data_IF_901141918233
#
_entry.id   IF_901141918233
#
_cell.length_a   1.000
_cell.length_b   1.000
_cell.length_c   1.000
_cell.angle_alpha   90.00
_cell.angle_beta   90.00
_cell.angle_gamma   90.00
#
_symmetry.space_group_name_H-M   'P 1'
#
loop_
_entity.id
_entity.type
_entity.pdbx_description
1 polymer ?
#
# COMPACT_ATOMS: atom_id res chain seq x y z
N UNK A 1 -12.17 -19.04 -33.56
CA UNK A 1 -11.26 -19.33 -32.18
C UNK A 1 -10.18 -17.90 -32.00
N UNK A 2 -9.17 -18.33 -32.82
CA UNK A 2 -7.97 -17.19 -33.06
C UNK A 2 -7.82 -16.01 -33.32
N UNK A 3 -9.10 -15.69 -34.57
CA UNK A 3 -9.15 -14.14 -35.06
C UNK A 3 -9.84 -13.60 -34.16
N UNK A 4 -10.62 -14.23 -33.34
CA UNK A 4 -11.40 -13.45 -32.13
C UNK A 4 -10.83 -13.44 -31.30
N UNK A 5 -10.22 -13.90 -30.86
CA UNK A 5 -8.54 -13.75 -29.70
C UNK A 5 -7.92 -12.76 -30.17
N UNK A 6 -7.29 -12.47 -31.80
CA UNK A 6 -6.21 -11.11 -31.92
C UNK A 6 -7.72 -9.97 -31.59
N UNK A 7 -8.64 -9.94 -32.59
CA UNK A 7 -9.53 -8.62 -32.28
C UNK A 7 -10.07 -8.37 -30.79
N UNK A 8 -10.03 -9.04 -29.65
CA UNK A 8 -10.14 -8.79 -28.45
C UNK A 8 -8.96 -8.27 -27.81
N UNK A 9 -7.99 -9.03 -28.36
CA UNK A 9 -6.31 -8.11 -27.91
C UNK A 9 -6.62 -7.03 -28.28
N UNK A 10 -6.94 -6.24 -29.20
CA UNK A 10 -7.28 -5.22 -30.14
C UNK A 10 -7.68 -4.33 -29.46
N UNK A 11 -8.61 -5.06 -29.12
CA UNK A 11 -9.95 -3.90 -28.10
C UNK A 11 -8.91 -3.44 -26.83
N UNK A 12 -7.74 -4.23 -26.21
CA UNK A 12 -7.13 -4.04 -25.33
C UNK A 12 -6.58 -2.35 -25.28
N UNK A 13 -6.51 -1.70 -24.86
CA UNK A 13 -5.29 -0.30 -24.59
C UNK A 13 -4.04 -0.55 -24.18
N UNK A 14 -3.11 -0.65 -24.92
CA UNK A 14 -1.52 -1.17 -24.34
C UNK A 14 -1.11 -0.66 -23.48
N UNK A 15 -1.15 0.25 -23.25
CA UNK A 15 -0.95 1.54 -22.29
C UNK A 15 -1.50 1.67 -20.90
N UNK A 16 -2.78 1.60 -20.68
CA UNK A 16 -3.20 1.88 -19.95
C UNK A 16 -4.57 0.34 -19.47
N UNK A 17 -4.34 -0.64 -20.43
CA UNK A 17 -4.74 -1.85 -19.93
C UNK A 17 -6.95 -1.81 -19.94
N UNK A 18 -7.05 -0.49 -20.86
CA UNK A 18 -8.68 0.20 -20.57
C UNK A 18 -9.40 -0.89 -21.67
N UNK A 19 -10.70 -1.31 -21.80
CA UNK A 19 -10.82 -1.79 -22.40
C UNK A 19 -11.84 -1.04 -23.09
N UNK A 20 -11.30 -0.82 -24.49
CA UNK A 20 -11.68 0.24 -25.50
C UNK A 20 -13.51 0.66 -25.71
N UNK A 21 -14.46 -0.52 -25.48
CA UNK A 21 -15.65 -0.10 -24.93
C UNK A 21 -15.63 0.08 -23.47
N UNK A 22 -15.72 1.52 -23.05
CA UNK A 22 -16.30 2.08 -21.54
C UNK A 22 -17.22 1.03 -20.81
N UNK A 23 -18.50 -0.21 -21.54
CA UNK A 23 -19.12 -0.37 -20.91
C UNK A 23 -18.91 -2.20 -20.48
N UNK A 24 -18.16 -2.62 -20.87
CA UNK A 24 -17.61 -3.45 -20.99
C UNK A 24 -16.22 -3.80 -19.65
N UNK A 25 -15.81 -2.51 -19.32
CA UNK A 25 -14.82 -1.87 -18.13
C UNK A 25 -15.96 -1.81 -17.39
N UNK A 26 -17.47 -1.01 -17.12
CA UNK A 26 -17.65 -0.95 -16.43
C UNK A 26 -18.48 -2.02 -15.93
N UNK A 27 -18.54 -2.93 -16.80
CA UNK A 27 -19.12 -4.20 -15.97
C UNK A 27 -18.53 -5.00 -15.59
N UNK A 28 -16.98 -5.44 -16.04
CA UNK A 28 -15.71 -6.06 -15.69
C UNK A 28 -15.72 -5.43 -13.70
N UNK A 29 -15.40 -3.70 -13.88
CA UNK A 29 -15.24 -3.16 -12.67
C UNK A 29 -16.21 -3.92 -11.25
N UNK A 30 -17.46 -4.10 -12.01
CA UNK A 30 -18.73 -4.02 -11.16
C UNK A 30 -18.87 -5.66 -10.20
N UNK A 31 -18.15 -6.80 -10.82
CA UNK A 31 -17.69 -7.99 -10.39
C UNK A 31 -17.32 -7.96 -8.73
N UNK A 32 -18.04 -8.85 -8.18
CA UNK A 32 -17.66 -8.67 -7.17
C UNK A 32 -15.98 -9.46 -6.74
N UNK A 33 -15.16 -8.38 -6.03
CA UNK A 33 -14.02 -9.04 -5.38
C UNK A 33 -13.80 -10.20 -4.18
N UNK A 34 -13.94 -11.26 -4.62
CA UNK A 34 -13.81 -12.59 -3.62
C UNK A 34 -12.30 -12.40 -2.99
N UNK A 35 -11.54 -12.05 -3.59
CA UNK A 35 -9.94 -11.98 -2.91
C UNK A 35 -9.92 -10.86 -2.35
N UNK A 36 -10.71 -9.84 -1.97
CA UNK A 36 -10.51 -8.55 -1.54
C UNK A 36 -9.87 -8.90 0.01
N UNK A 37 -10.56 -9.57 0.44
CA UNK A 37 -10.14 -10.42 1.88
C UNK A 37 -8.83 -10.48 2.36
N UNK A 38 -8.62 -10.93 1.40
CA UNK A 38 -7.04 -11.48 1.47
C UNK A 38 -6.26 -10.78 1.47
N UNK A 39 -6.62 -9.60 0.38
CA UNK A 39 -5.62 -8.31 0.38
C UNK A 39 -5.73 -7.71 1.53
N UNK A 40 -6.79 -7.85 2.17
CA UNK A 40 -6.88 -6.47 3.56
C UNK A 40 -6.28 -7.55 4.34
N UNK A 41 -6.13 -8.64 4.57
CA UNK A 41 -5.65 -9.55 5.24
C UNK A 41 -4.14 -9.44 5.56
N UNK A 42 -3.24 -9.39 4.36
CA UNK A 42 -1.96 -9.28 3.47
C UNK A 42 -1.36 -7.79 4.06
N UNK A 43 -2.63 -6.93 3.62
CA UNK A 43 -2.36 -5.41 4.29
C UNK A 43 -2.29 -4.70 5.28
N UNK A 44 -2.92 -6.07 6.39
CA UNK A 44 -2.81 -6.00 7.86
C UNK A 44 -1.50 -6.80 8.30
N UNK A 45 -0.93 -7.71 7.85
CA UNK A 45 0.26 -8.60 7.84
C UNK A 45 1.21 -7.61 7.74
N UNK A 46 1.91 -6.75 6.49
CA UNK A 46 2.68 -5.74 5.91
C UNK A 46 2.42 -4.81 7.02
N UNK A 47 1.90 -3.98 7.57
CA UNK A 47 1.65 -3.07 8.81
C UNK A 47 1.99 -3.70 9.79
N UNK A 48 2.07 -4.89 10.34
CA UNK A 48 2.43 -4.96 11.88
C UNK A 48 3.99 -5.28 11.21
N UNK A 49 4.51 -5.88 9.88
CA UNK A 49 5.76 -5.69 9.70
C UNK A 49 6.49 -4.23 9.30
N UNK A 50 5.85 -3.27 9.03
CA UNK A 50 6.12 -1.71 8.62
C UNK A 50 6.15 -1.24 10.20
N UNK A 51 5.53 -1.37 11.27
CA UNK A 51 5.00 -1.10 12.52
C UNK A 51 6.49 -1.66 13.61
N UNK A 52 6.76 -2.80 13.35
CA UNK A 52 7.73 -3.50 13.58
C UNK A 52 9.41 -2.47 13.30
N UNK A 53 9.55 -2.52 12.24
CA UNK A 53 10.71 -1.91 11.87
C UNK A 53 10.56 -0.29 11.89
N UNK A 54 9.35 0.46 12.24
CA UNK A 54 9.63 1.74 12.99
C UNK A 54 10.02 1.57 14.76
N UNK A 55 9.15 0.20 14.97
CA UNK A 55 9.57 0.64 16.82
C UNK A 55 10.97 0.15 17.00
N UNK A 56 11.76 -0.49 15.73
CA UNK A 56 12.87 -1.02 15.74
C UNK A 56 14.02 -0.26 15.51
N UNK A 57 13.58 0.33 14.59
CA UNK A 57 14.19 1.58 14.00
C UNK A 57 14.15 3.05 14.86
N UNK A 58 13.91 3.73 15.52
CA UNK A 58 13.58 4.93 16.03
C UNK A 58 13.44 4.59 17.30
N UNK A 59 14.28 5.75 17.92
CA UNK A 59 13.89 5.93 19.93
C UNK A 59 12.76 5.98 20.11
N UNK A 60 12.30 5.42 21.21
CA UNK A 60 11.15 5.61 21.73
C UNK A 60 10.31 6.99 22.30
N UNK A 61 10.95 8.04 22.12
CA UNK A 61 10.72 9.11 22.40
C UNK A 61 10.07 9.62 21.18
N UNK A 62 10.61 9.58 19.97
CA UNK A 62 9.74 9.88 18.87
C UNK A 62 9.12 8.95 18.27
N UNK A 63 8.02 8.14 19.27
CA UNK A 63 7.39 6.69 18.41
C UNK A 63 5.29 8.02 18.86
N UNK A 64 5.03 7.93 17.36
CA UNK A 64 3.43 8.90 17.79
C UNK A 64 2.47 7.69 18.17
N UNK A 65 2.72 6.92 18.94
CA UNK A 65 1.78 6.23 19.80
C UNK A 65 0.33 6.35 19.66
N UNK A 66 -0.18 7.59 19.67
CA UNK A 66 -1.61 7.61 19.26
C UNK A 66 -2.23 7.36 17.87
N UNK A 67 -1.09 7.59 17.28
CA UNK A 67 -1.01 7.46 15.49
C UNK A 67 -1.24 6.16 15.00
N UNK A 68 0.03 5.48 15.35
CA UNK A 68 -0.07 3.92 15.34
C UNK A 68 -1.23 3.21 15.85
N UNK A 69 -1.51 3.41 17.41
CA UNK A 69 -3.17 3.10 17.86
C UNK A 69 -4.01 3.17 17.09
N UNK A 70 -4.20 4.24 16.29
CA UNK A 70 -5.57 4.60 15.68
C UNK A 70 -5.38 3.76 14.30
N UNK A 71 -4.17 3.50 13.96
CA UNK A 71 -4.34 3.26 12.29
C UNK A 71 -4.04 1.37 12.37
N UNK A 72 -3.68 0.98 13.69
CA UNK A 72 -3.85 -0.56 14.12
C UNK A 72 -5.20 -1.04 14.14
N UNK A 73 -6.10 0.35 15.02
CA UNK A 73 -7.45 -0.56 15.26
C UNK A 73 -8.52 -0.10 13.88
N UNK A 74 -8.35 0.32 12.92
CA UNK A 74 -8.62 0.76 11.97
C UNK A 74 -8.49 -0.19 11.06
N UNK A 75 -7.16 -0.44 10.86
CA UNK A 75 -6.97 -2.22 10.29
C UNK A 75 -7.40 -2.95 10.46
N UNK A 76 -7.43 -3.00 11.79
CA UNK A 76 -7.48 -4.67 12.52
C UNK A 76 -9.48 -4.76 12.68
N UNK A 77 -10.11 -3.54 12.64
CA UNK A 77 -11.52 -3.36 11.91
C UNK A 77 -11.76 -3.96 10.49
N UNK A 78 -10.82 -3.30 9.47
CA UNK A 78 -11.48 -3.48 8.51
C UNK A 78 -11.13 -5.41 8.00
N UNK A 79 -9.74 -5.65 8.69
CA UNK A 79 -9.94 -7.24 8.86
C UNK A 79 -11.17 -7.72 9.46
N UNK A 80 -11.81 -7.99 10.44
CA UNK A 80 -12.44 -8.40 11.02
C UNK A 80 -14.03 -8.20 9.84
N UNK A 81 -14.14 -7.08 9.70
CA UNK A 81 -15.30 -7.02 8.89
C UNK A 81 -15.21 -7.47 7.47
N UNK A 82 -14.08 -7.76 7.11
CA UNK A 82 -14.05 -8.39 5.62
C UNK A 82 -14.01 -9.69 5.64
N UNK A 83 -13.54 -10.49 6.86
CA UNK A 83 -13.55 -11.71 6.87
C UNK A 83 -14.30 -12.43 7.58
N UNK A 84 -15.11 -11.43 8.27
CA UNK A 84 -16.94 -11.71 9.18
C UNK A 84 -17.55 -12.74 8.53
N UNK A 85 -17.82 -12.60 7.03
CA UNK A 85 -18.82 -13.46 6.27
C UNK A 85 -18.06 -15.17 6.14
N UNK A 86 -16.77 -14.91 5.75
CA UNK A 86 -16.31 -15.88 5.68
C UNK A 86 -16.35 -17.02 6.98
N UNK A 87 -15.68 -16.53 8.15
CA UNK A 87 -15.81 -17.42 9.36
C UNK A 87 -17.28 -17.51 10.14
N UNK A 88 -18.46 -16.95 9.42
CA UNK A 88 -19.48 -17.20 10.06
C UNK A 88 -20.26 -18.32 9.04
N UNK A 89 -20.15 -18.43 7.95
CA UNK A 89 -20.51 -19.91 7.27
C UNK A 89 -19.57 -20.90 7.09
N UNK A 90 -18.36 -20.76 7.72
CA UNK A 90 -17.19 -21.54 8.37
C UNK A 90 -18.08 -22.49 9.48
N UNK A 91 -17.55 -21.96 10.75
CA UNK A 91 -17.87 -22.03 11.66
C UNK A 91 -19.19 -22.40 12.39
N UNK A 92 -20.71 -21.80 11.59
CA UNK A 92 -22.00 -21.47 12.19
C UNK A 92 -22.90 -22.25 11.56
N UNK A 93 -22.52 -22.04 10.19
CA UNK A 93 -23.39 -22.36 9.22
C UNK A 93 -23.72 -23.27 9.26
N UNK A 94 -24.18 -24.51 9.68
CA UNK A 94 -24.96 -25.66 9.08
C UNK A 94 -25.82 -25.72 8.31
N UNK A 95 -26.15 -25.11 7.50
CA UNK A 95 -27.15 -24.68 5.84
C UNK A 95 -26.60 -23.49 5.52
N UNK A 96 -26.31 -23.06 4.62
CA UNK A 96 -25.73 -22.51 4.22
C UNK A 96 -26.32 -20.98 3.97
N UNK A 97 -27.93 -20.88 4.52
CA UNK A 97 -29.07 -19.69 4.19
C UNK A 97 -29.21 -19.45 5.54
N UNK A 98 -28.85 -19.72 6.75
CA UNK A 98 -28.83 -19.26 8.64
C UNK A 98 -28.02 -17.66 8.36
N UNK A 99 -29.06 -16.78 7.97
CA UNK A 99 -29.04 -15.50 8.35
C UNK A 99 -28.85 -15.53 10.20
N UNK A 100 -27.21 -14.97 10.48
CA UNK A 100 -27.35 -14.17 12.21
C UNK A 100 -28.42 -13.98 12.30
N UNK A 101 -28.94 -14.13 13.76
CA UNK A 101 -29.90 -13.60 14.31
C UNK A 101 -29.74 -12.25 15.06
N UNK A 102 -28.90 -12.26 15.70
CA UNK A 102 -28.24 -10.61 16.56
C UNK A 102 -28.07 -9.78 15.39
N UNK A 103 -28.57 -8.33 15.70
CA UNK A 103 -28.38 -7.44 14.70
C UNK A 103 -26.93 -6.68 14.36
N UNK A 104 -26.12 -7.00 15.28
CA UNK A 104 -24.86 -6.61 15.48
C UNK A 104 -23.76 -7.27 14.24
N UNK A 105 -24.12 -9.11 14.52
CA UNK A 105 -23.87 -10.01 13.65
C UNK A 105 -24.12 -10.04 12.16
N UNK A 106 -25.60 -9.52 11.97
CA UNK A 106 -26.35 -9.21 10.47
C UNK A 106 -25.54 -8.25 9.87
N UNK A 107 -25.31 -6.89 10.54
CA UNK A 107 -24.54 -5.72 10.37
C UNK A 107 -23.35 -5.98 9.77
N UNK A 108 -22.55 -6.98 10.57
CA UNK A 108 -21.26 -7.54 9.61
C UNK A 108 -20.71 -7.94 8.76
N UNK A 109 -22.07 -9.02 8.80
CA UNK A 109 -22.24 -10.02 7.98
C UNK A 109 -22.65 -8.83 6.29
N UNK A 110 -23.35 -8.83 6.55
CA UNK A 110 -24.21 -7.49 5.33
C UNK A 110 -23.25 -6.23 4.89
N UNK A 111 -22.17 -5.83 6.05
CA UNK A 111 -21.12 -4.93 5.96
C UNK A 111 -19.89 -5.40 4.70
N UNK A 112 -19.75 -7.00 5.05
CA UNK A 112 -18.75 -7.40 4.88
C UNK A 112 -19.03 -8.14 3.10
N UNK A 113 -20.25 -8.77 3.06
CA UNK A 113 -20.78 -8.39 1.43
C UNK A 113 -20.44 -7.12 0.55
N UNK A 114 -21.18 -6.16 1.17
CA UNK A 114 -21.42 -4.53 1.04
C UNK A 114 -20.32 -4.42 0.43
N UNK A 115 -19.07 -4.25 0.91
CA UNK A 115 -17.43 -4.15 0.55
C UNK A 115 -16.58 -4.81 -0.30
N UNK A 116 -17.39 -6.00 -0.47
CA UNK A 116 -16.94 -6.95 -1.88
C UNK A 116 -17.38 -6.77 -3.07
N UNK A 117 -19.10 -6.14 -2.88
CA UNK A 117 -19.51 -5.51 -4.63
C UNK A 117 -19.56 -4.40 -4.98
N UNK A 118 -19.50 -3.53 -3.87
CA UNK A 118 -19.25 -2.22 -4.47
C UNK A 118 -17.97 -1.49 -4.34
N UNK A 119 -17.48 -1.15 -5.44
CA UNK A 119 -16.52 -0.68 -6.35
C UNK A 119 -16.03 0.48 -5.41
N UNK A 120 -17.23 1.44 -5.00
CA UNK A 120 -16.59 2.79 -4.30
C UNK A 120 -15.74 2.43 -3.07
N UNK A 121 -16.34 1.61 -2.02
CA UNK A 121 -16.18 1.07 -1.15
C UNK A 121 -14.73 0.35 -1.07
N UNK A 122 -14.38 -0.46 -2.07
CA UNK A 122 -13.35 -1.38 -2.50
C UNK A 122 -12.12 -0.40 -2.62
N UNK A 123 -12.42 0.90 -3.26
CA UNK A 123 -11.31 2.14 -3.25
C UNK A 123 -11.41 3.35 -2.35
N UNK A 124 -12.75 3.32 -1.69
CA UNK A 124 -12.21 4.06 -0.20
C UNK A 124 -11.22 3.58 0.71
N UNK A 125 -11.76 2.17 0.88
CA UNK A 125 -10.66 1.15 1.65
C UNK A 125 -9.16 0.73 0.80
N UNK A 126 -8.86 1.05 -0.42
CA UNK A 126 -7.63 1.09 -1.01
C UNK A 126 -7.40 2.29 -0.41
N UNK A 127 -8.00 3.54 -0.84
CA UNK A 127 -6.91 4.78 -0.49
C UNK A 127 -6.76 5.13 1.10
N UNK A 128 -7.77 4.36 1.91
CA UNK A 128 -7.42 4.18 3.37
C UNK A 128 -6.29 3.81 3.74
N UNK A 129 -6.06 2.37 3.40
CA UNK A 129 -5.18 1.88 3.42
C UNK A 129 -3.36 2.61 3.02
N UNK A 130 -3.59 2.76 2.06
CA UNK A 130 -2.11 3.66 1.26
C UNK A 130 -1.95 4.62 1.79
N UNK A 131 -2.87 5.67 2.38
CA UNK A 131 -3.04 6.87 2.89
C UNK A 131 -2.20 6.22 4.67
N UNK A 132 -2.61 5.57 5.48
CA UNK A 132 -2.57 5.19 6.39
C UNK A 132 -1.05 4.69 6.42
N UNK A 133 -0.45 3.88 5.20
CA UNK A 133 0.91 3.62 5.09
C UNK A 133 1.56 4.81 4.78
N UNK A 134 1.96 5.50 3.80
CA UNK A 134 2.39 6.98 3.79
C UNK A 134 2.35 7.77 4.67
N UNK A 135 1.38 8.12 5.80
CA UNK A 135 0.90 8.65 7.36
C UNK A 135 2.75 7.87 8.22
N UNK A 136 2.74 6.75 8.23
CA UNK A 136 3.48 5.70 9.12
C UNK A 136 5.18 5.73 8.15
N UNK A 137 4.99 5.89 7.13
CA UNK A 137 6.10 6.03 6.89
C UNK A 137 6.71 7.39 6.47
N UNK A 138 5.93 8.50 6.14
CA UNK A 138 6.19 9.92 6.90
C UNK A 138 6.34 9.87 8.43
N UNK A 139 6.34 9.38 9.35
CA UNK A 139 6.67 9.24 10.76
C UNK A 139 7.90 8.78 10.74
N UNK A 140 8.37 8.19 9.65
CA UNK A 140 10.13 8.21 10.67
C UNK A 140 10.86 9.20 10.30
N UNK A 141 10.64 10.21 9.26
CA UNK A 141 11.54 10.90 8.62
C UNK A 141 10.90 12.57 9.33
N UNK A 142 9.86 12.44 9.99
CA UNK A 142 8.81 13.42 10.59
C UNK A 142 9.98 13.57 12.12
N UNK A 143 10.03 15.00 12.14
CA UNK A 143 10.94 15.15 13.87
C UNK A 143 12.61 15.46 12.85
N UNK A 144 12.94 14.57 11.95
CA UNK A 144 14.31 15.08 11.36
C UNK A 144 14.77 16.28 10.63
N UNK A 145 13.42 16.87 10.67
CA UNK A 145 14.11 18.43 9.69
C UNK A 145 13.88 19.89 10.51
N UNK A 146 13.46 19.89 11.59
CA UNK A 146 13.75 20.99 12.96
C UNK A 146 14.54 21.45 13.66
N UNK A 147 15.54 21.93 12.90
CA UNK A 147 16.82 22.30 13.32
C UNK A 147 17.19 23.86 13.21
N UNK A 148 16.04 25.02 13.34
CA UNK A 148 15.89 25.54 13.47
C UNK A 148 14.96 26.41 14.66
N UNK A 149 16.22 27.07 15.29
CA UNK A 149 15.82 28.30 17.01
C UNK A 149 14.71 27.55 17.71
N UNK A 150 14.79 27.49 18.77
CA UNK A 150 14.52 28.09 19.99
C UNK A 150 14.14 27.42 21.37
N UNK A 151 15.34 26.57 21.69
CA UNK A 151 15.90 25.88 23.05
C UNK A 151 17.71 26.31 23.46
N UNK A 152 18.22 27.27 23.81
CA UNK A 152 19.02 27.71 24.26
C UNK A 152 19.70 26.53 25.92
N UNK A 153 18.64 26.40 26.08
CA UNK A 153 18.95 25.55 27.22
C UNK A 153 19.40 23.73 26.93
N UNK A 154 19.19 23.10 25.78
CA UNK A 154 20.02 21.94 25.77
C UNK A 154 21.15 22.05 25.26
N UNK A 155 22.22 21.01 25.44
CA UNK A 155 23.59 21.41 25.11
C UNK A 155 23.61 20.84 24.17
N UNK A 156 24.15 21.50 23.02
CA UNK A 156 24.94 21.71 21.79
C UNK A 156 24.74 20.00 21.07
N UNK A 157 23.54 19.81 20.20
CA UNK A 157 23.51 19.04 19.37
C UNK A 157 24.51 18.89 18.75
N UNK A 158 25.30 17.59 18.72
CA UNK A 158 26.59 17.20 18.28
C UNK A 158 26.48 16.68 16.83
N UNK A 159 26.82 17.21 15.82
CA UNK A 159 26.18 16.86 14.39
C UNK A 159 26.01 15.37 13.92
N UNK A 160 26.63 14.73 15.12
CA UNK A 160 26.49 13.00 14.43
C UNK A 160 24.81 12.88 14.82
N UNK A 161 24.18 13.54 16.05
CA UNK A 161 22.81 13.41 16.01
C UNK A 161 21.89 13.80 15.29
N UNK A 162 22.04 14.55 14.36
CA UNK A 162 21.68 15.07 12.98
C UNK A 162 21.37 13.92 11.96
N UNK A 163 22.74 13.13 12.07
CA UNK A 163 23.15 11.77 11.45
C UNK A 163 22.54 10.70 11.68
N UNK A 164 22.49 10.84 12.98
CA UNK A 164 21.32 9.51 13.48
C UNK A 164 19.71 9.47 13.65
N UNK A 165 19.44 10.74 12.92
CA UNK A 165 18.14 11.03 13.18
C UNK A 165 16.75 9.48 12.67
N UNK A 166 17.15 9.08 11.07
CA UNK A 166 16.68 7.81 10.67
C UNK A 166 17.82 7.38 10.23
N UNK A 167 17.46 5.65 9.63
CA UNK A 167 18.42 4.98 9.09
C UNK A 167 17.95 5.12 7.62
N UNK A 168 18.80 5.40 6.21
CA UNK A 168 17.86 6.03 5.04
C UNK A 168 17.84 4.25 4.85
N UNK A 169 18.21 3.41 4.77
CA UNK A 169 17.98 1.85 4.38
C UNK A 169 16.44 1.38 5.04
N UNK A 170 16.33 1.88 6.28
CA UNK A 170 14.73 1.65 6.85
C UNK A 170 14.03 2.33 6.26
N UNK A 171 14.04 3.45 5.73
CA UNK A 171 13.08 4.38 4.89
C UNK A 171 12.53 3.59 3.67
N UNK A 172 13.74 3.26 2.87
CA UNK A 172 13.67 2.84 1.78
C UNK A 172 13.24 1.52 1.44
N UNK A 173 13.22 0.36 2.45
CA UNK A 173 12.94 -0.67 2.66
C UNK A 173 10.88 0.08 2.94
N UNK A 174 10.61 0.25 3.88
CA UNK A 174 9.01 0.66 4.14
C UNK A 174 8.78 1.38 3.04
N UNK A 175 9.59 2.12 1.95
CA UNK A 175 8.67 2.73 0.60
C UNK A 175 8.40 1.49 -0.24
N UNK A 176 9.51 0.44 -0.19
CA UNK A 176 9.09 -0.51 -0.86
C UNK A 176 7.86 -1.27 -0.30
N UNK A 177 7.55 -1.43 0.56
CA UNK A 177 6.49 -2.25 1.29
C UNK A 177 5.21 -1.02 0.83
N UNK A 178 5.34 0.42 0.84
CA UNK A 178 4.19 0.93 0.34
C UNK A 178 3.73 1.15 -0.90
N UNK A 179 5.15 0.67 -1.87
CA UNK A 179 4.49 0.55 -3.08
C UNK A 179 4.10 -0.77 -3.92
N UNK A 180 4.27 -2.07 -2.92
CA UNK A 180 4.41 -3.01 -2.85
C UNK A 180 2.72 -3.38 -2.52
N UNK A 181 2.00 -2.66 -1.17
CA UNK A 181 0.72 -2.68 -0.69
C UNK A 181 0.01 -1.92 -1.61
N UNK A 182 0.30 -0.82 -2.49
CA UNK A 182 -0.42 -0.33 -3.44
C UNK A 182 -0.65 -0.90 -4.91
N UNK A 183 -0.22 -2.10 -4.92
CA UNK A 183 -0.90 -3.32 -6.11
C UNK A 183 -1.09 -4.67 -5.65
N UNK A 184 -1.66 -4.35 -3.93
CA UNK A 184 -2.04 -5.97 -3.42
C UNK A 184 -3.42 -5.75 -4.25
N UNK A 185 -4.34 -4.96 -4.15
CA UNK A 185 -5.65 -5.17 -4.28
C UNK A 185 -6.37 -5.59 -5.81
N UNK A 186 -6.65 -6.51 -6.32
CA UNK A 186 -6.59 -7.57 -7.66
C UNK A 186 -7.47 -6.20 -8.11
N UNK A 187 -9.01 -6.04 -7.94
CA UNK A 187 -9.82 -5.67 -9.02
C UNK A 187 -9.80 -4.00 -8.74
N UNK A 188 -8.62 -3.29 -8.12
CA UNK A 188 -8.75 -1.68 -8.34
C UNK A 188 -7.89 -1.00 -9.94
N UNK A 189 -8.71 -0.24 -10.20
CA UNK A 189 -8.08 0.14 -11.47
C UNK A 189 -6.70 0.44 -12.08
N UNK A 190 -6.26 -0.36 -12.99
CA UNK A 190 -4.99 -0.56 -13.23
C UNK A 190 -4.22 1.01 -12.90
N UNK A 191 -5.02 1.61 -13.79
CA UNK A 191 -4.59 2.96 -14.08
C UNK A 191 -4.19 4.19 -12.39
N UNK A 192 -5.16 3.80 -11.87
CA UNK A 192 -5.39 3.98 -10.31
C UNK A 192 -4.26 3.96 -9.57
N UNK A 193 -3.93 2.45 -9.68
CA UNK A 193 -2.67 1.87 -9.08
C UNK A 193 -1.13 2.60 -8.94
N UNK A 194 -1.26 2.41 -10.41
CA UNK A 194 -0.20 2.99 -11.40
C UNK A 194 0.65 4.49 -11.18
N UNK A 195 -0.89 5.45 -11.05
CA UNK A 195 -0.85 6.71 -10.91
C UNK A 195 -0.29 6.99 -9.51
N UNK A 196 -0.94 6.12 -8.21
CA UNK A 196 -0.54 6.15 -6.72
C UNK A 196 0.51 6.09 -6.46
N UNK A 197 1.33 4.53 -7.19
CA UNK A 197 2.80 4.46 -7.00
C UNK A 197 3.42 5.04 -7.80
N UNK A 198 3.47 5.54 -8.86
CA UNK A 198 4.34 6.94 -9.51
C UNK A 198 4.43 8.04 -8.50
N UNK A 199 3.20 8.40 -8.01
CA UNK A 199 3.32 9.77 -6.86
C UNK A 199 3.89 9.62 -5.78
N UNK A 200 3.85 7.70 -5.22
CA UNK A 200 4.73 7.36 -3.85
C UNK A 200 6.15 7.97 -4.31
N UNK A 201 6.61 7.25 -5.32
CA UNK A 201 7.92 7.15 -5.98
C UNK A 201 8.51 8.60 -6.22
N UNK A 202 7.81 9.25 -6.66
CA UNK A 202 8.60 10.79 -6.85
C UNK A 202 8.37 11.58 -5.97
N UNK A 203 7.49 11.98 -4.99
CA UNK A 203 7.21 11.71 -3.56
C UNK A 203 8.92 11.93 -2.91
N UNK A 204 9.13 10.31 -2.85
CA UNK A 204 10.59 9.48 -2.16
C UNK A 204 11.51 10.21 -2.80
N UNK A 205 11.50 10.08 -4.36
CA UNK A 205 13.08 10.96 -5.04
C UNK A 205 13.22 12.35 -4.10
N UNK A 206 12.50 13.17 -4.42
CA UNK A 206 12.03 14.36 -4.00
C UNK A 206 12.74 14.95 -2.69
N UNK A 207 12.10 13.87 -1.69
CA UNK A 207 12.79 13.87 0.09
C UNK A 207 14.13 13.61 -0.29
N UNK A 208 14.33 12.45 -1.24
CA UNK A 208 15.97 11.88 -0.73
C UNK A 208 16.66 12.94 -1.60
N UNK A 209 16.43 13.71 -2.56
CA UNK A 209 17.73 14.66 -3.48
C UNK A 209 17.29 16.45 -2.81
N UNK A 210 16.50 16.62 -2.37
CA UNK A 210 16.40 18.30 -1.90
C UNK A 210 16.29 18.32 -0.70
N UNK A 211 15.60 17.28 0.44
CA UNK A 211 15.23 17.33 1.77
C UNK A 211 16.36 16.31 2.56
N UNK A 212 17.21 15.36 2.29
CA UNK A 212 17.74 14.62 2.98
C UNK A 212 19.07 13.90 1.73
N UNK A 213 19.78 14.86 1.15
CA UNK A 213 20.84 14.68 0.38
C UNK A 213 21.70 14.46 0.78
N UNK A 214 22.55 14.85 2.38
CA UNK A 214 23.69 14.92 2.83
C UNK A 214 23.01 13.10 3.47
N UNK A 215 22.29 12.75 4.45
CA UNK A 215 22.14 11.70 4.90
C UNK A 215 21.82 10.32 4.59
N UNK A 216 21.28 10.47 3.14
CA UNK A 216 21.70 9.80 1.83
C UNK A 216 23.17 9.15 1.00
N UNK A 217 23.54 10.46 0.80
CA UNK A 217 24.93 10.50 0.10
C UNK A 217 26.34 9.87 1.40
N UNK A 218 25.63 9.63 2.44
CA UNK A 218 26.93 9.30 3.71
C UNK A 218 26.17 7.97 4.49
N UNK A 219 25.18 7.55 3.24
CA UNK A 219 24.49 6.14 3.71
C UNK A 219 25.59 5.30 2.60
N UNK A 220 25.64 3.96 3.60
CA UNK A 220 25.93 2.83 2.49
C UNK A 220 25.48 2.69 1.00
N UNK A 221 26.28 2.34 -0.19
CA UNK A 221 25.54 1.84 -1.33
C UNK A 221 25.81 0.70 -1.55
N UNK A 222 24.63 0.08 -2.91
CA UNK A 222 24.69 -0.87 -3.13
C UNK A 222 25.80 -1.77 -4.13
N UNK A 223 26.44 -0.62 -4.60
CA UNK A 223 27.81 -1.06 -5.16
C UNK A 223 28.44 0.13 -5.15
N UNK A 224 30.00 -0.29 -4.33
CA UNK A 224 31.64 0.60 -4.04
C UNK A 224 31.39 1.90 -4.74
N UNK A 225 30.91 1.63 -6.60
CA UNK A 225 31.34 2.50 -7.43
C UNK A 225 30.09 3.38 -7.34
N UNK A 226 29.13 3.31 -6.88
CA UNK A 226 27.90 3.97 -7.17
C UNK A 226 27.47 5.34 -5.94
N UNK A 227 26.84 6.08 -6.45
CA UNK A 227 26.34 6.88 -5.52
C UNK A 227 25.34 6.68 -4.27
N UNK A 228 25.59 6.63 -2.86
CA UNK A 228 24.65 5.82 -2.08
C UNK A 228 23.01 6.18 -2.78
N UNK A 229 23.18 7.86 -3.01
CA UNK A 229 22.06 8.57 -3.03
C UNK A 229 21.11 7.74 -3.92
N UNK A 230 21.80 7.96 -4.85
CA UNK A 230 21.25 7.03 -6.63
C UNK A 230 21.06 5.60 -6.16
N UNK A 231 21.61 5.03 -5.23
CA UNK A 231 21.38 3.17 -5.16
C UNK A 231 19.69 3.18 -4.43
N UNK A 232 19.51 3.67 -3.50
CA UNK A 232 18.36 3.74 -2.83
C UNK A 232 16.96 4.71 -3.93
N UNK A 233 17.36 5.46 -4.75
CA UNK A 233 16.33 5.66 -5.40
C UNK A 233 16.22 4.50 -6.72
N UNK A 234 17.59 4.25 -7.58
CA UNK A 234 17.60 3.04 -8.26
C UNK A 234 16.88 2.12 -7.91
N UNK A 235 16.59 1.37 -6.50
CA UNK A 235 16.08 0.12 -5.77
C UNK A 235 14.43 0.31 -6.48
N UNK A 236 13.90 1.93 -5.84
CA UNK A 236 12.61 2.34 -5.47
C UNK A 236 12.16 2.17 -7.07
N UNK A 237 12.64 2.43 -8.21
CA UNK A 237 12.73 2.51 -9.57
C UNK A 237 12.39 1.01 -9.95
N UNK A 238 13.37 -0.02 -9.44
CA UNK A 238 13.28 -1.01 -9.91
C UNK A 238 12.18 -1.65 -9.19
N UNK A 239 11.72 -1.52 -7.88
CA UNK A 239 10.50 -2.15 -7.49
C UNK A 239 9.52 -1.79 -7.47
N UNK A 240 8.88 -0.63 -7.99
CA UNK A 240 7.96 0.34 -8.85
C UNK A 240 7.74 -0.72 -10.50
N UNK A 241 9.05 -0.57 -10.97
CA UNK A 241 8.95 -1.52 -12.27
C UNK A 241 8.62 -2.85 -12.06
N UNK A 242 9.44 -3.79 -11.13
CA UNK A 242 8.68 -4.91 -11.29
C UNK A 242 7.17 -5.31 -10.58
N UNK A 243 6.80 -4.20 -9.68
CA UNK A 243 5.56 -4.53 -9.35
C UNK A 243 4.61 -3.60 -10.76
N UNK A 244 5.25 -2.90 -11.03
CA UNK A 244 3.59 -2.45 -12.47
C UNK A 244 4.11 -3.31 -13.52
N UNK A 245 4.96 -4.43 -13.92
CA UNK A 245 4.76 -5.46 -14.57
C UNK A 245 4.35 -6.27 -14.58
N UNK A 246 4.77 -6.73 -13.32
CA UNK A 246 3.78 -8.07 -12.54
C UNK A 246 2.44 -7.79 -12.62
N UNK A 247 1.55 -6.63 -12.17
CA UNK A 247 0.30 -6.69 -12.51
C UNK A 247 -0.09 -6.01 -13.58
N UNK A 248 0.83 -5.33 -14.58
CA UNK A 248 0.33 -5.19 -15.76
C UNK A 248 -0.24 -6.66 -16.48
N UNK A 249 0.48 -7.73 -16.28
CA UNK A 249 0.30 -9.18 -16.89
C UNK A 249 -0.62 -9.93 -15.93
N UNK A 250 -1.04 -10.19 -14.74
CA UNK A 250 -2.09 -10.42 -13.80
C UNK A 250 -3.33 -9.52 -14.79
N UNK A 251 -3.54 -8.28 -14.84
CA UNK A 251 -4.36 -7.81 -15.48
C UNK A 251 -4.99 -8.15 -16.65
N UNK A 252 -4.16 -8.06 -17.58
CA UNK A 252 -3.74 -8.61 -18.41
C UNK A 252 -4.95 -10.20 -19.17
N UNK A 253 -4.34 -11.14 -17.88
CA UNK A 253 -4.57 -12.16 -17.79
C UNK A 253 -5.92 -12.74 -17.66
N UNK A 254 -5.99 -11.45 -16.35
CA UNK A 254 -7.56 -11.66 -15.82
C UNK A 254 -8.72 -10.26 -16.87
N UNK A 255 -8.16 -9.77 -17.69
CA UNK A 255 -9.04 -9.74 -18.97
C UNK A 255 -9.54 -10.62 -20.04
N UNK A 256 -8.78 -11.05 -20.54
CA UNK A 256 -8.40 -12.22 -21.38
C UNK A 256 -9.53 -13.18 -20.55
N UNK A 257 -9.28 -13.67 -19.50
CA UNK A 257 -10.14 -14.85 -18.75
C UNK A 257 -11.70 -14.50 -18.54
N UNK A 258 -12.14 -12.95 -18.55
CA UNK A 258 -13.66 -12.75 -18.13
C UNK A 258 -14.18 -12.61 -19.54
N UNK A 259 -13.64 -14.20 -20.60
CA UNK A 259 -14.42 -13.82 -21.95
C UNK A 259 -15.83 -15.04 -21.57
#
# INVERSE_FOLDING_TARGET
DELEEETFRRNISSFCLLFRIRNWELQYLREPDVMFKYSIALAWFVYMCMLTIQLLGKDPRYHYWVIDGITIFLLSTLLLVSWYKKLWIMYVADAEQSLPKFKISRFLYRSSDFMQRNIIIRLAVYFLVVISYCVVAAMQVLDCGDSSDDDESMPMETYEDRVLCFHPWILTNCMTLVIGTSFLFTRVPFIIKTTVAVSITVTYAVLVVFEFDYIFATSPSTNVNFNAEYSHILLIFITLGIFHLMERQTEFIAKVDYK
#
